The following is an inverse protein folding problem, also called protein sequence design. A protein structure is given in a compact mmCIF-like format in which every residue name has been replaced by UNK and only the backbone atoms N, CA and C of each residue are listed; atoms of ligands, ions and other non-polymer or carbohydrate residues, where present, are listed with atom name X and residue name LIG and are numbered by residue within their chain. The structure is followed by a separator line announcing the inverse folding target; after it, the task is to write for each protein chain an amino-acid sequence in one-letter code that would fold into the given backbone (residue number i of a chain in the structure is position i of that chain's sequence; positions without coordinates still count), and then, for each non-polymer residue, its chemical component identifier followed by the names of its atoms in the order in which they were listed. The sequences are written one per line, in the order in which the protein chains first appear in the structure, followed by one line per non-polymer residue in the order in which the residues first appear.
data_IF_539077158630
#
_entry.id   IF_539077158630
#
_cell.length_a   1.000
_cell.length_b   1.000
_cell.length_c   1.000
_cell.angle_alpha   90.00
_cell.angle_beta   90.00
_cell.angle_gamma   90.00
#
_symmetry.space_group_name_H-M   'P 1'
#
loop_
_entity.id
_entity.type
_entity.pdbx_description
1 polymer ?
#
# COMPACT_ATOMS: atom_id res chain seq x y z
N UNK A 1 7.22 7.38 -5.34
CA UNK A 1 6.25 6.66 -5.59
C UNK A 1 7.09 5.34 -6.56
N UNK A 2 6.40 4.21 -6.35
CA UNK A 2 6.74 3.27 -6.96
C UNK A 2 6.27 3.19 -8.68
N UNK A 3 6.81 3.22 -9.66
CA UNK A 3 6.26 3.45 -11.02
C UNK A 3 5.56 2.09 -11.27
N UNK A 4 4.60 2.08 -12.25
CA UNK A 4 4.01 0.45 -13.09
C UNK A 4 4.93 -0.46 -12.99
N UNK A 5 5.72 0.04 -14.19
CA UNK A 5 7.47 -0.63 -14.49
C UNK A 5 7.65 -0.96 -13.43
N UNK A 6 8.14 -0.74 -12.13
CA UNK A 6 9.18 -1.54 -11.14
C UNK A 6 7.25 -2.56 -10.46
N UNK A 7 6.36 -2.17 -10.75
CA UNK A 7 5.42 -2.99 -10.07
C UNK A 7 5.42 -4.35 -10.61
N UNK A 8 5.11 -4.31 -12.18
CA UNK A 8 5.23 -5.31 -13.08
C UNK A 8 6.55 -6.32 -12.68
N UNK A 9 8.11 -5.83 -12.71
CA UNK A 9 8.91 -6.30 -12.27
C UNK A 9 9.58 -6.92 -10.98
N UNK A 10 8.63 -6.52 -10.15
CA UNK A 10 8.87 -7.01 -8.61
C UNK A 10 7.69 -8.15 -8.33
N UNK A 11 6.37 -8.28 -9.21
CA UNK A 11 4.80 -8.72 -9.20
C UNK A 11 5.83 -10.41 -10.57
N UNK A 12 6.96 -10.07 -11.34
CA UNK A 12 7.13 -10.98 -12.17
C UNK A 12 8.37 -11.33 -11.24
N UNK A 13 9.00 -11.07 -10.92
CA UNK A 13 10.14 -11.50 -10.15
C UNK A 13 9.85 -12.58 -8.72
N UNK A 14 8.64 -12.11 -8.18
CA UNK A 14 8.18 -12.94 -6.94
C UNK A 14 7.37 -13.99 -7.31
N UNK A 15 6.08 -14.15 -8.67
CA UNK A 15 5.61 -14.93 -8.84
C UNK A 15 6.23 -16.15 -9.56
N UNK A 16 7.59 -15.46 -10.11
CA UNK A 16 8.28 -16.61 -11.09
C UNK A 16 9.37 -17.34 -9.93
N UNK A 17 9.75 -16.60 -9.08
CA UNK A 17 10.79 -17.09 -8.05
C UNK A 17 9.84 -18.41 -7.02
N UNK A 18 8.52 -17.69 -6.76
CA UNK A 18 8.11 -18.32 -5.53
C UNK A 18 7.48 -19.68 -6.66
N UNK A 19 7.41 -20.11 -7.69
CA UNK A 19 7.22 -20.90 -8.57
C UNK A 19 8.33 -21.94 -8.93
N UNK A 20 9.76 -21.35 -9.34
CA UNK A 20 10.89 -22.36 -9.31
C UNK A 20 11.41 -22.75 -8.47
N UNK A 21 10.97 -22.17 -7.30
CA UNK A 21 11.32 -22.39 -5.57
C UNK A 21 10.40 -23.67 -4.97
N UNK A 22 9.62 -23.84 -5.96
CA UNK A 22 8.43 -25.16 -5.32
C UNK A 22 7.72 -24.56 -3.99
N UNK A 23 7.83 -23.03 -3.59
CA UNK A 23 7.28 -22.57 -2.83
C UNK A 23 5.58 -22.06 -2.81
N UNK A 24 5.35 -22.26 -4.24
CA UNK A 24 3.80 -22.45 -4.07
C UNK A 24 3.56 -23.08 -5.78
N UNK A 25 2.21 -23.82 -5.76
CA UNK A 25 2.07 -24.81 -7.05
C UNK A 25 1.08 -23.79 -7.52
N UNK A 26 1.51 -23.75 -8.80
CA UNK A 26 0.51 -22.32 -9.80
C UNK A 26 -0.54 -23.26 -10.72
N UNK A 27 -1.66 -22.61 -9.89
CA UNK A 27 -3.06 -23.48 -10.58
C UNK A 27 -3.61 -22.86 -11.56
N UNK A 28 -2.75 -21.33 -12.13
CA UNK A 28 -3.26 -21.47 -12.94
C UNK A 28 -1.74 -20.64 -13.91
N UNK A 29 -2.08 -20.10 -15.21
CA UNK A 29 -0.71 -19.55 -15.83
C UNK A 29 0.04 -19.09 -15.24
N UNK A 30 1.18 -18.83 -15.59
CA UNK A 30 2.12 -17.69 -14.52
C UNK A 30 2.21 -16.48 -15.49
N UNK A 31 1.42 -15.99 -15.91
CA UNK A 31 1.54 -14.68 -16.77
C UNK A 31 0.12 -14.07 -15.96
N UNK A 32 -0.87 -15.13 -16.15
CA UNK A 32 -2.37 -14.53 -15.31
C UNK A 32 -2.17 -14.67 -13.94
N UNK A 33 -1.23 -15.21 -13.42
CA UNK A 33 -0.71 -14.70 -11.69
C UNK A 33 -0.40 -13.43 -11.57
N UNK A 34 0.70 -13.74 -12.27
CA UNK A 34 1.75 -12.23 -12.54
C UNK A 34 0.92 -11.17 -12.89
N UNK A 35 -0.38 -10.87 -13.62
CA UNK A 35 -1.11 -9.78 -13.46
C UNK A 35 -2.04 -9.74 -12.66
N UNK A 36 -2.51 -10.91 -11.95
CA UNK A 36 -2.94 -10.56 -11.05
C UNK A 36 -2.55 -9.97 -9.55
N UNK A 37 -1.21 -10.18 -9.33
CA UNK A 37 -0.42 -10.07 -8.17
C UNK A 37 -0.13 -8.49 -8.44
N UNK A 38 0.25 -7.77 -9.83
CA UNK A 38 0.17 -6.39 -10.62
C UNK A 38 -0.93 -5.64 -10.24
N UNK A 39 -2.61 -6.33 -10.04
CA UNK A 39 -3.35 -5.45 -10.03
C UNK A 39 -3.60 -5.49 -8.37
N UNK A 40 -2.88 -6.32 -7.66
CA UNK A 40 -3.29 -6.47 -5.85
C UNK A 40 -2.15 -5.29 -5.77
N UNK A 41 -0.86 -5.29 -5.71
CA UNK A 41 0.10 -4.53 -5.70
C UNK A 41 0.11 -3.01 -5.88
N UNK A 42 -0.88 -2.85 -7.05
CA UNK A 42 -1.50 -1.85 -7.92
C UNK A 42 -2.58 -0.95 -6.66
N UNK A 43 -3.31 -1.39 -6.52
CA UNK A 43 -4.21 -1.47 -5.53
C UNK A 43 -3.96 -1.34 -4.08
N UNK A 44 -2.94 -1.56 -3.73
CA UNK A 44 -2.12 -1.98 -2.35
C UNK A 44 -1.77 -0.81 -2.35
N UNK A 45 -1.08 -0.02 -3.09
CA UNK A 45 -0.07 1.39 -3.31
C UNK A 45 -1.25 2.62 -3.34
N UNK A 46 -2.16 2.21 -4.16
CA UNK A 46 -3.40 3.35 -4.70
C UNK A 46 -4.13 3.89 -2.88
N UNK A 47 -4.38 2.52 -2.80
CA UNK A 47 -5.10 2.34 -1.18
C UNK A 47 -4.26 3.48 0.06
N UNK A 48 -2.73 2.95 -0.18
CA UNK A 48 -2.09 3.64 0.90
C UNK A 48 -2.06 4.98 0.79
N UNK A 49 -1.92 5.42 -0.65
CA UNK A 49 -1.61 7.08 -1.25
C UNK A 49 -3.06 7.78 -0.45
N UNK A 50 -4.21 7.21 -0.20
CA UNK A 50 -5.76 7.55 0.06
C UNK A 50 -5.09 7.35 1.47
N UNK A 51 -5.02 6.69 1.99
CA UNK A 51 -4.39 7.10 3.14
C UNK A 51 -3.83 8.20 4.12
N UNK A 52 -2.46 8.49 3.30
CA UNK A 52 -2.03 9.37 3.31
C UNK A 52 -2.42 10.38 3.06
N UNK A 53 -3.26 11.10 2.17
CA UNK A 53 -3.52 11.82 1.71
C UNK A 53 -4.65 12.84 2.57
N UNK A 54 -5.75 11.22 3.18
CA UNK A 54 -6.73 11.61 4.03
C UNK A 54 -5.84 11.97 5.38
N UNK A 55 -4.56 11.29 5.72
CA UNK A 55 -4.13 11.78 6.97
C UNK A 55 -4.16 13.13 7.34
N UNK A 56 -3.10 13.64 6.21
CA UNK A 56 -2.39 15.13 6.31
C UNK A 56 -3.67 16.08 6.50
N UNK A 57 -4.41 16.00 5.39
CA UNK A 57 -5.66 16.72 5.24
C UNK A 57 -6.61 16.80 6.26
N UNK A 58 -6.62 15.56 7.33
CA UNK A 58 -7.31 15.60 8.63
C UNK A 58 -6.56 16.63 9.76
N UNK A 59 -5.19 16.00 9.83
CA UNK A 59 -3.94 16.56 10.28
C UNK A 59 -3.79 17.92 10.44
N UNK A 60 -3.82 18.97 8.92
CA UNK A 60 -3.88 20.30 8.60
C UNK A 60 -5.12 20.54 10.00
N UNK A 61 -6.42 19.99 9.10
CA UNK A 61 -7.44 21.16 9.40
C UNK A 61 -7.60 20.99 11.52
N UNK A 62 -6.76 19.85 12.43
CA UNK A 62 -6.66 19.55 13.60
C UNK A 62 -5.79 20.78 13.81
N UNK A 63 -4.55 20.68 13.49
CA UNK A 63 -3.29 21.37 13.87
C UNK A 63 -3.76 23.28 13.92
N UNK A 64 -4.88 23.46 12.76
CA UNK A 64 -4.93 24.76 12.52
C UNK A 64 -6.33 25.17 13.84
N UNK A 65 -6.80 23.83 14.59
CA UNK A 65 -7.81 24.12 15.82
C UNK A 65 -6.47 24.25 16.63
N UNK A 66 -5.24 23.84 16.74
CA UNK A 66 -4.98 22.82 18.24
C UNK A 66 -3.49 23.39 17.95
N UNK A 67 -3.08 25.02 18.29
CA UNK A 67 -1.78 25.13 18.06
C UNK A 67 -0.63 24.80 18.88
N UNK A 68 -1.10 23.85 20.01
CA UNK A 68 -0.07 23.52 20.95
C UNK A 68 0.19 22.05 20.28
N UNK A 69 -0.25 21.31 19.72
CA UNK A 69 -0.02 20.03 19.45
C UNK A 69 1.21 19.77 18.14
N UNK A 70 1.54 18.36 18.54
CA UNK A 70 2.75 18.21 17.12
C UNK A 70 1.96 17.66 16.36
N UNK A 71 2.19 18.38 14.95
CA UNK A 71 1.56 17.93 13.68
C UNK A 71 2.02 16.70 12.81
N UNK A 72 3.11 16.41 13.56
CA UNK A 72 3.80 15.28 12.92
C UNK A 72 3.27 13.86 13.64
N UNK A 73 3.05 13.89 14.86
CA UNK A 73 2.67 13.22 15.62
C UNK A 73 0.70 12.99 15.65
N UNK A 74 0.64 14.29 15.02
CA UNK A 74 -0.84 14.02 14.96
C UNK A 74 -0.98 13.24 13.74
N UNK A 75 -0.44 13.54 12.90
CA UNK A 75 -0.33 12.70 11.46
C UNK A 75 -0.08 11.59 11.53
N UNK A 76 0.49 11.05 12.58
CA UNK A 76 1.31 9.43 12.53
C UNK A 76 -0.16 8.63 12.76
N UNK A 77 -0.68 9.88 14.32
CA UNK A 77 -2.20 8.53 14.66
C UNK A 77 -3.17 8.82 14.13
N UNK A 78 -3.30 9.71 12.83
CA UNK A 78 -4.64 9.70 12.53
C UNK A 78 -4.20 8.32 11.56
N UNK A 79 -3.39 8.36 10.56
CA UNK A 79 -2.96 7.70 9.25
C UNK A 79 -2.65 5.85 9.91
N UNK A 80 -2.75 5.38 11.46
CA UNK A 80 -2.71 4.48 11.40
C UNK A 80 -4.48 4.07 12.23
N UNK A 81 -5.19 4.77 12.76
CA UNK A 81 -6.52 4.99 12.37
C UNK A 81 -7.24 4.45 11.38
N UNK A 82 -6.84 5.59 10.49
CA UNK A 82 -7.40 5.46 9.08
C UNK A 82 -6.96 4.01 8.48
N UNK A 83 -5.57 3.18 8.28
CA UNK A 83 -5.20 2.20 8.29
C UNK A 83 -5.96 0.88 8.58
N UNK A 84 -5.74 1.29 9.97
CA UNK A 84 -6.91 0.38 10.81
C UNK A 84 -8.33 0.22 10.28
N UNK A 85 -8.81 1.24 10.22
CA UNK A 85 -10.43 0.98 9.81
C UNK A 85 -10.66 0.64 8.49
N UNK A 86 -9.53 0.87 7.37
CA UNK A 86 -9.44 0.15 6.22
C UNK A 86 -9.19 -1.08 5.81
N UNK A 87 -8.44 -1.56 7.46
CA UNK A 87 -7.98 -3.06 7.28
C UNK A 87 -6.65 -2.77 6.92
N UNK A 88 -6.17 -2.18 6.40
CA UNK A 88 -4.62 -2.39 5.72
C UNK A 88 -3.31 -1.72 6.74
N UNK A 89 -2.31 -2.66 6.55
CA UNK A 89 -1.38 -2.82 7.14
C UNK A 89 -0.49 -1.68 6.85
N UNK A 90 -0.04 -0.69 7.62
CA UNK A 90 1.34 0.23 7.38
C UNK A 90 2.72 -0.05 7.58
#
# INVERSE_FOLDING_TARGET
MISERQIDLLAGHLVHGLIARGSILALADEKDLIACVVEMMSANFEQETRIEDEADKQAEALARQNPGVDPARLRAGIRQRLAAKAGFTL
#
